data_IF_511898066848
#
_entry.id   IF_511898066848
#
_cell.length_a   1.000
_cell.length_b   1.000
_cell.length_c   1.000
_cell.angle_alpha   90.00
_cell.angle_beta   90.00
_cell.angle_gamma   90.00
#
_symmetry.space_group_name_H-M   'P 1'
#
loop_
_entity.id
_entity.type
_entity.pdbx_description
1 polymer ?
#
# COMPACT_ATOMS: atom_id res chain seq x y z
N UNK A 1 -21.55 -1.09 -18.56
CA UNK A 1 -20.20 -2.41 -19.02
C UNK A 1 -19.80 -2.81 -18.16
N UNK A 2 -18.68 -1.86 -16.79
CA UNK A 2 -17.76 -2.09 -16.54
C UNK A 2 -18.15 -3.26 -15.05
N UNK A 3 -19.58 -3.16 -14.51
CA UNK A 3 -19.76 -3.97 -13.71
C UNK A 3 -19.95 -5.61 -13.67
N UNK A 4 -20.43 -6.13 -14.89
CA UNK A 4 -20.31 -7.03 -15.80
C UNK A 4 -19.15 -7.74 -15.56
N UNK A 5 -17.82 -7.49 -16.02
CA UNK A 5 -16.73 -7.70 -16.23
C UNK A 5 -16.47 -7.68 -14.54
N UNK A 6 -16.30 -6.72 -13.38
CA UNK A 6 -15.95 -7.02 -12.40
C UNK A 6 -16.12 -8.01 -11.38
N UNK A 7 -17.94 -8.00 -11.47
CA UNK A 7 -18.32 -9.63 -11.02
C UNK A 7 -18.03 -10.72 -12.07
N UNK A 8 -17.11 -10.94 -13.45
CA UNK A 8 -17.04 -11.96 -13.81
C UNK A 8 -15.13 -12.82 -13.12
N UNK A 9 -14.63 -11.24 -12.97
CA UNK A 9 -13.28 -11.61 -12.31
C UNK A 9 -12.96 -11.74 -10.66
N UNK A 10 -14.38 -11.16 -10.08
CA UNK A 10 -14.60 -11.67 -8.92
C UNK A 10 -14.64 -13.37 -8.64
N UNK A 11 -15.29 -13.69 -9.71
CA UNK A 11 -15.97 -15.07 -9.58
C UNK A 11 -14.86 -16.18 -10.08
N UNK A 12 -13.61 -15.60 -10.76
CA UNK A 12 -12.80 -16.26 -11.05
C UNK A 12 -11.32 -15.96 -10.13
N UNK A 13 -11.39 -14.99 -9.71
CA UNK A 13 -10.49 -15.14 -8.30
C UNK A 13 -10.74 -16.16 -7.21
N UNK A 14 -12.40 -16.04 -6.91
CA UNK A 14 -12.47 -16.68 -5.67
C UNK A 14 -12.27 -18.58 -6.19
N UNK A 15 -12.30 -18.80 -7.53
CA UNK A 15 -11.39 -20.50 -7.44
C UNK A 15 -10.34 -20.79 -7.48
N UNK A 16 -9.17 -19.48 -7.32
CA UNK A 16 -7.92 -19.82 -7.29
C UNK A 16 -7.77 -20.04 -5.99
N UNK A 17 -6.06 -20.77 -5.68
CA UNK A 17 -5.33 -21.41 -4.50
C UNK A 17 -5.19 -20.20 -3.78
N UNK A 18 -5.65 -19.69 -2.34
CA UNK A 18 -5.73 -18.67 -1.88
C UNK A 18 -4.75 -17.65 -1.50
N UNK A 19 -3.16 -18.30 -1.87
CA UNK A 19 -2.19 -17.46 -2.03
C UNK A 19 -2.14 -16.86 -3.26
N UNK A 20 -2.72 -17.20 -4.28
CA UNK A 20 -2.85 -17.08 -5.63
C UNK A 20 -4.22 -15.68 -5.87
N UNK A 21 -5.12 -15.83 -4.87
CA UNK A 21 -6.34 -14.81 -5.05
C UNK A 21 -5.71 -13.64 -4.21
N UNK A 22 -4.50 -14.01 -3.00
CA UNK A 22 -4.10 -12.76 -2.28
C UNK A 22 -3.21 -12.07 -3.51
N UNK A 23 -2.57 -12.51 -4.15
CA UNK A 23 -1.81 -11.80 -4.91
C UNK A 23 -2.60 -11.31 -5.98
N UNK A 24 -3.85 -11.48 -6.90
CA UNK A 24 -4.15 -11.04 -7.94
C UNK A 24 -4.91 -9.78 -7.30
N UNK A 25 -5.38 -9.91 -5.94
CA UNK A 25 -6.24 -8.85 -5.12
C UNK A 25 -5.36 -7.89 -5.13
N UNK A 26 -4.08 -8.17 -5.02
CA UNK A 26 -2.97 -7.05 -4.13
C UNK A 26 -2.68 -6.32 -5.60
N UNK A 27 -2.29 -6.88 -6.79
CA UNK A 27 -2.31 -6.41 -8.11
C UNK A 27 -3.24 -5.48 -8.48
N UNK A 28 -4.37 -6.02 -8.18
CA UNK A 28 -5.67 -4.90 -9.18
C UNK A 28 -5.12 -4.03 -8.02
N UNK A 29 -5.49 -3.64 -6.39
CA UNK A 29 -5.65 -2.72 -5.90
C UNK A 29 -4.71 -1.79 -5.83
N UNK A 30 -3.26 -2.30 -6.25
CA UNK A 30 -1.84 -1.79 -6.50
C UNK A 30 -2.35 -0.25 -7.76
N UNK A 31 -2.72 -1.29 -8.39
CA UNK A 31 -3.33 -0.86 -10.03
C UNK A 31 -4.41 0.38 -10.24
N UNK A 32 -5.59 0.35 -9.33
CA UNK A 32 -6.42 1.11 -9.03
C UNK A 32 -5.94 2.23 -7.94
N UNK A 33 -4.83 1.63 -7.00
CA UNK A 33 -4.43 3.02 -5.97
C UNK A 33 -4.37 4.88 -6.38
N UNK A 34 -5.14 5.35 -5.76
CA UNK A 34 -4.56 7.04 -5.85
C UNK A 34 -3.52 7.69 -5.11
N UNK A 35 -2.72 8.57 -5.66
CA UNK A 35 -1.86 9.26 -4.88
C UNK A 35 -1.82 9.51 -3.42
N UNK A 36 -3.56 10.00 -3.22
CA UNK A 36 -4.13 9.79 -1.72
C UNK A 36 -3.88 9.23 -0.98
N UNK A 37 -4.46 7.92 -1.48
CA UNK A 37 -5.10 6.73 -0.56
C UNK A 37 -3.51 5.89 -0.63
N UNK A 38 -2.11 5.88 -1.22
CA UNK A 38 -0.81 5.83 -1.03
C UNK A 38 -0.68 6.41 -0.02
N UNK A 39 -0.78 7.60 0.16
CA UNK A 39 -0.02 8.27 1.38
C UNK A 39 -1.18 7.96 2.27
N UNK A 40 -2.52 7.49 2.48
CA UNK A 40 -3.04 7.07 3.61
C UNK A 40 -2.69 6.10 4.18
N UNK A 41 -2.50 4.49 3.51
CA UNK A 41 -1.13 3.83 3.55
C UNK A 41 -0.24 4.08 4.08
N UNK A 42 0.37 5.14 3.73
CA UNK A 42 2.13 5.10 4.65
C UNK A 42 1.84 5.68 6.14
N UNK A 43 0.61 6.52 6.03
CA UNK A 43 0.35 7.06 7.38
C UNK A 43 -0.23 6.09 8.32
N UNK A 44 -1.74 5.08 7.95
CA UNK A 44 -1.46 3.84 8.81
C UNK A 44 -0.56 2.88 9.25
N UNK A 45 0.40 2.55 8.50
CA UNK A 45 2.03 1.99 8.84
C UNK A 45 2.39 2.69 9.21
N UNK A 46 2.57 3.91 9.56
CA UNK A 46 3.51 4.92 10.45
C UNK A 46 2.24 4.77 12.38
N UNK A 47 1.57 4.33 12.03
CA UNK A 47 0.02 4.60 13.56
C UNK A 47 0.37 2.65 14.20
N UNK A 48 0.57 1.87 13.29
CA UNK A 48 0.39 0.61 13.32
C UNK A 48 2.17 0.21 14.02
N UNK A 49 2.87 1.11 13.29
CA UNK A 49 4.62 1.17 13.96
C UNK A 49 4.66 1.93 15.13
N UNK A 50 3.73 2.99 15.14
CA UNK A 50 3.86 3.60 16.85
C UNK A 50 3.33 2.87 17.85
N UNK A 51 1.94 2.11 17.46
CA UNK A 51 1.28 1.21 18.81
C UNK A 51 1.91 0.11 19.15
N UNK A 52 2.90 -0.42 17.86
CA UNK A 52 3.65 -1.88 18.70
C UNK A 52 4.81 -1.10 19.10
N UNK A 53 5.66 0.04 19.04
CA UNK A 53 6.65 0.38 19.84
C UNK A 53 6.04 1.33 21.11
N UNK A 54 5.01 1.44 21.14
CA UNK A 54 4.13 2.00 22.15
C UNK A 54 5.45 1.70 23.90
N UNK A 55 5.97 2.49 24.17
CA UNK A 55 6.50 2.44 25.69
C UNK A 55 8.03 1.98 25.26
N UNK A 56 8.20 2.20 24.04
CA UNK A 56 9.78 2.33 23.31
C UNK A 56 10.24 3.67 23.12
N UNK A 57 11.63 3.97 22.73
CA UNK A 57 12.25 5.39 22.78
C UNK A 57 12.31 5.51 21.52
N UNK A 58 12.01 4.50 20.85
CA UNK A 58 12.21 4.73 19.48
C UNK A 58 11.25 3.87 18.55
N UNK A 59 10.77 4.22 17.65
CA UNK A 59 9.80 3.59 16.58
C UNK A 59 10.33 3.82 14.89
N UNK A 60 9.31 3.10 14.15
CA UNK A 60 9.97 2.92 12.56
C UNK A 60 9.10 4.12 12.45
N UNK A 61 9.86 5.13 11.59
CA UNK A 61 8.89 5.76 10.78
C UNK A 61 8.65 5.43 8.79
N UNK A 62 8.05 5.74 8.32
CA UNK A 62 7.76 5.27 6.83
C UNK A 62 7.30 6.48 6.47
N UNK A 63 8.22 7.29 5.28
CA UNK A 63 8.04 8.31 4.33
C UNK A 63 8.38 8.79 2.85
N UNK A 64 7.76 9.45 2.17
CA UNK A 64 7.99 9.12 0.60
C UNK A 64 9.25 9.93 0.67
N UNK A 65 10.19 9.17 -0.27
CA UNK A 65 11.05 9.92 -0.42
C UNK A 65 10.51 11.08 -1.56
N UNK A 66 11.53 12.48 -1.16
CA UNK A 66 11.41 13.61 -1.78
C UNK A 66 11.80 13.50 -3.39
N UNK A 67 10.80 13.86 -4.08
CA UNK A 67 11.36 13.76 -5.33
C UNK A 67 10.98 12.17 -6.45
N UNK A 68 10.49 11.26 -5.49
CA UNK A 68 10.10 9.52 -6.15
C UNK A 68 8.99 9.59 -6.68
N UNK A 69 8.05 11.24 -6.14
CA UNK A 69 6.62 10.82 -6.51
C UNK A 69 6.42 11.94 -7.29
N UNK A 70 6.92 12.75 -7.95
CA UNK A 70 6.62 14.25 -8.62
C UNK A 70 6.14 14.02 -10.03
N UNK A 71 5.91 12.76 -10.69
CA UNK A 71 6.41 11.84 -12.04
C UNK A 71 4.41 11.85 -11.60
N UNK A 72 3.77 11.79 -13.54
CA UNK A 72 2.56 11.16 -13.37
C UNK A 72 2.77 9.54 -13.03
N UNK A 73 4.05 8.74 -13.66
CA UNK A 73 3.95 7.73 -13.13
C UNK A 73 4.86 6.56 -11.87
N UNK A 74 3.91 8.25 -10.75
CA UNK A 74 4.57 7.65 -9.58
C UNK A 74 4.92 6.58 -8.82
N UNK A 75 3.37 5.04 -9.36
CA UNK A 75 3.79 3.81 -9.08
C UNK A 75 5.04 3.20 -9.42
N UNK A 76 5.47 3.78 -10.33
CA UNK A 76 6.43 3.22 -10.76
C UNK A 76 7.80 3.57 -10.15
N UNK A 77 8.21 4.32 -9.61
CA UNK A 77 9.16 5.18 -9.57
C UNK A 77 9.48 5.35 -7.94
N UNK A 78 8.24 5.47 -7.17
CA UNK A 78 7.67 5.60 -5.83
C UNK A 78 8.63 5.27 -5.06
N UNK A 79 9.45 5.89 -4.47
CA UNK A 79 10.45 4.93 -3.18
C UNK A 79 9.57 5.56 -1.29
N UNK A 80 9.62 4.93 -0.92
CA UNK A 80 9.47 4.76 1.01
C UNK A 80 10.47 4.72 1.64
N UNK A 81 11.07 5.47 2.30
CA UNK A 81 12.37 5.46 3.07
C UNK A 81 11.38 4.93 4.52
N UNK A 82 12.53 4.17 5.07
CA UNK A 82 12.35 3.36 6.59
C UNK A 82 13.25 4.12 7.55
N UNK A 83 12.70 4.74 8.38
CA UNK A 83 13.68 5.69 9.74
C UNK A 83 13.43 5.22 10.93
N UNK A 84 14.18 5.08 11.47
CA UNK A 84 14.74 4.94 13.32
C UNK A 84 14.22 6.47 13.60
N UNK A 85 13.09 6.46 13.97
CA UNK A 85 12.52 8.06 15.24
C UNK A 85 12.76 8.02 16.06
N UNK A 86 13.01 8.68 17.03
CA UNK A 86 13.71 8.80 17.99
C UNK A 86 12.80 10.29 18.57
N UNK A 87 12.09 10.09 19.40
CA UNK A 87 11.86 11.53 20.39
C UNK A 87 12.62 12.76 20.83
#
# INVERSE_FOLDING_TARGET
MGQQISDQTQLVINKLPEKVAKHVTLVRESGSLTYEEFLGRVAELNDVTAKVAAGQEKHLLFEVQPGSDSSAFWKVVVRVVCTKGGS
#
